data_IF_358215557754
#
_entry.id   IF_358215557754
#
_cell.length_a   1.000
_cell.length_b   1.000
_cell.length_c   1.000
_cell.angle_alpha   90.00
_cell.angle_beta   90.00
_cell.angle_gamma   90.00
#
_symmetry.space_group_name_H-M   'P 1'
#
loop_
_entity.id
_entity.type
_entity.pdbx_description
1 polymer ?
#
# COMPACT_ATOMS: atom_id res chain seq x y z
N UNK A 1 -21.93 13.12 -7.30
CA UNK A 1 -20.54 12.00 -6.91
C UNK A 1 -19.90 13.21 -6.44
N UNK A 2 -18.99 12.70 -6.23
CA UNK A 2 -17.74 14.06 -5.79
C UNK A 2 -16.67 14.59 -7.13
N UNK A 3 -16.12 16.25 -7.17
CA UNK A 3 -15.65 16.48 -8.44
C UNK A 3 -14.69 15.78 -8.78
N UNK A 4 -14.25 15.63 -10.15
CA UNK A 4 -13.30 14.70 -10.73
C UNK A 4 -11.94 15.32 -10.07
N UNK A 5 -11.05 14.21 -9.70
CA UNK A 5 -9.53 14.23 -9.66
C UNK A 5 -8.98 14.72 -11.26
N UNK A 6 -8.39 15.41 -11.33
CA UNK A 6 -7.60 14.98 -12.67
C UNK A 6 -5.92 14.44 -12.72
N UNK A 7 -5.60 15.65 -11.67
CA UNK A 7 -4.15 14.91 -10.98
C UNK A 7 -3.71 14.33 -9.79
N UNK A 8 -3.29 13.21 -9.56
CA UNK A 8 -2.86 13.47 -7.97
C UNK A 8 -1.48 13.19 -8.23
N UNK A 9 -0.67 14.01 -6.85
CA UNK A 9 0.86 13.27 -6.76
C UNK A 9 0.43 12.96 -5.70
N UNK A 10 1.25 11.80 -5.34
CA UNK A 10 0.92 11.28 -3.73
C UNK A 10 3.21 11.20 -3.54
N UNK A 11 3.15 12.09 -2.61
CA UNK A 11 4.64 12.21 -2.01
C UNK A 11 5.01 11.02 -1.24
N UNK A 12 6.08 9.49 -0.93
CA UNK A 12 5.97 8.75 -0.25
C UNK A 12 4.72 8.34 0.36
N UNK A 13 3.63 7.65 -0.49
CA UNK A 13 2.56 7.14 0.00
C UNK A 13 2.47 5.52 -0.18
N UNK A 14 2.07 5.05 0.83
CA UNK A 14 2.07 3.49 1.37
C UNK A 14 0.98 2.94 0.27
N UNK A 15 0.94 3.01 -0.76
CA UNK A 15 0.29 2.52 -1.74
C UNK A 15 -0.18 0.66 -1.96
N UNK A 16 0.24 -0.11 -1.50
CA UNK A 16 1.07 -1.46 -1.22
C UNK A 16 0.82 -1.43 0.05
N UNK A 17 1.00 -0.95 1.29
CA UNK A 17 1.03 -1.13 2.63
C UNK A 17 2.04 -1.57 2.84
N UNK A 18 2.75 -1.26 4.10
CA UNK A 18 4.17 -1.17 5.05
C UNK A 18 3.84 -2.69 5.72
N UNK A 19 5.14 -3.41 5.67
CA UNK A 19 5.59 -4.58 6.35
C UNK A 19 5.80 -4.73 8.10
N UNK A 20 5.97 -3.15 8.58
CA UNK A 20 6.62 -2.78 9.44
C UNK A 20 5.87 -1.53 10.20
N UNK A 21 5.56 -1.98 11.26
CA UNK A 21 4.67 -0.28 11.69
C UNK A 21 5.77 0.69 12.14
N UNK A 22 5.41 1.95 11.38
CA UNK A 22 6.38 3.13 11.35
C UNK A 22 6.38 3.87 12.61
N UNK A 23 5.72 3.52 14.38
CA UNK A 23 5.49 3.96 15.27
C UNK A 23 6.42 4.18 16.55
N UNK A 24 7.79 3.94 15.87
CA UNK A 24 8.29 2.90 16.80
C UNK A 24 10.00 3.27 16.82
N UNK A 25 10.37 4.42 17.30
CA UNK A 25 11.64 5.03 17.74
C UNK A 25 12.46 4.17 18.48
N UNK A 26 13.61 3.86 19.16
CA UNK A 26 14.43 3.52 20.42
C UNK A 26 13.89 3.14 21.59
N UNK A 27 12.80 3.50 22.22
CA UNK A 27 12.37 3.17 22.94
C UNK A 27 11.98 1.62 23.85
N UNK A 28 11.79 1.43 25.07
CA UNK A 28 11.26 0.31 25.51
C UNK A 28 9.82 -0.41 25.28
N UNK A 29 9.34 0.34 25.19
CA UNK A 29 7.84 0.74 24.51
C UNK A 29 7.29 -0.08 23.37
N UNK A 30 8.34 0.56 22.63
CA UNK A 30 8.28 0.22 21.21
C UNK A 30 8.35 -1.13 20.45
N UNK A 31 9.36 -1.70 21.40
CA UNK A 31 9.43 -3.75 21.48
C UNK A 31 8.32 -4.29 21.82
N UNK A 32 8.15 -3.64 23.04
CA UNK A 32 6.46 -4.34 23.34
C UNK A 32 5.49 -4.39 22.46
N UNK A 33 5.26 -3.15 22.00
CA UNK A 33 4.14 -2.57 20.87
C UNK A 33 4.37 -3.15 19.64
N UNK A 34 5.78 -3.27 19.07
CA UNK A 34 5.42 -4.67 17.82
C UNK A 34 5.27 -5.83 17.51
N UNK A 35 5.52 -6.31 19.35
CA UNK A 35 5.19 -7.83 19.36
C UNK A 35 3.19 -7.62 19.19
N UNK A 36 2.91 -7.15 20.57
CA UNK A 36 1.41 -7.02 20.26
C UNK A 36 0.69 -6.81 19.19
N UNK A 37 1.64 -5.48 18.26
CA UNK A 37 0.39 -4.89 17.68
C UNK A 37 1.23 -6.07 16.11
N UNK A 38 1.83 -6.79 16.03
CA UNK A 38 2.14 -8.04 14.92
C UNK A 38 0.78 -9.05 15.48
N UNK A 39 0.42 -9.77 16.77
CA UNK A 39 -0.14 -10.84 16.76
C UNK A 39 -2.04 -10.16 17.12
N UNK A 40 -2.42 -8.91 17.31
CA UNK A 40 -3.81 -8.09 17.26
C UNK A 40 -3.69 -7.09 16.22
N UNK A 41 -2.29 -6.94 15.49
CA UNK A 41 -2.73 -5.43 14.48
C UNK A 41 -4.43 -5.74 13.43
N UNK A 42 -5.12 -6.38 13.81
CA UNK A 42 -5.92 -7.37 12.50
C UNK A 42 -7.45 -7.60 13.37
N UNK A 43 -7.30 -6.95 14.82
CA UNK A 43 -8.15 -7.26 15.80
C UNK A 43 -9.66 -6.37 15.19
N UNK A 44 -10.48 -6.21 15.52
CA UNK A 44 -11.68 -5.26 14.96
C UNK A 44 -11.42 -4.11 15.93
N UNK A 45 -10.89 -4.03 17.40
CA UNK A 45 -10.83 -2.50 18.31
C UNK A 45 -9.33 -1.95 17.47
N UNK A 46 -8.13 -2.70 17.30
CA UNK A 46 -6.90 -1.94 16.55
C UNK A 46 -7.42 -1.68 15.25
N UNK A 47 -8.44 -2.46 13.98
CA UNK A 47 -8.67 -1.99 13.21
C UNK A 47 -9.48 -0.39 12.72
N UNK A 48 -10.86 -0.20 14.14
CA UNK A 48 -11.25 0.93 14.44
C UNK A 48 -10.54 2.04 15.30
N UNK A 49 -9.11 2.09 15.80
CA UNK A 49 -8.93 2.55 16.41
C UNK A 49 -7.50 3.13 15.60
N UNK A 50 -7.05 2.74 15.44
CA UNK A 50 -5.62 2.67 14.70
C UNK A 50 -5.39 2.86 13.45
N UNK A 51 -5.05 4.06 12.88
CA UNK A 51 -5.41 4.61 11.57
C UNK A 51 -4.30 4.04 10.74
N UNK A 52 -3.15 3.81 11.21
CA UNK A 52 -1.69 2.66 10.48
C UNK A 52 -2.32 1.08 9.94
N UNK A 53 -2.68 1.09 11.23
CA UNK A 53 -3.46 -0.48 10.88
C UNK A 53 -4.42 -1.02 9.50
N UNK A 54 -4.99 -0.30 9.02
CA UNK A 54 -5.56 -0.02 7.66
C UNK A 54 -4.98 -0.26 6.71
N UNK A 55 -3.32 -0.44 6.72
CA UNK A 55 -2.74 -0.32 5.54
C UNK A 55 -1.41 -0.88 6.32
N UNK A 56 -1.21 -2.15 7.07
CA UNK A 56 -0.56 -2.87 7.75
C UNK A 56 -0.79 -4.01 6.45
N UNK A 57 0.54 -4.26 6.04
CA UNK A 57 0.19 -5.41 5.19
C UNK A 57 1.42 -6.61 5.37
N UNK A 58 1.21 -7.35 6.65
CA UNK A 58 2.34 -8.34 6.80
C UNK A 58 2.51 -9.75 6.05
N UNK A 59 3.79 -9.56 5.12
CA UNK A 59 3.30 -10.90 3.70
C UNK A 59 3.18 -12.44 4.29
N UNK A 60 3.95 -12.40 5.92
CA UNK A 60 3.63 -13.54 6.07
C UNK A 60 2.25 -13.82 6.96
N UNK A 61 1.41 -12.90 7.12
CA UNK A 61 0.17 -13.26 7.63
C UNK A 61 -0.83 -12.61 6.71
N UNK A 62 -0.88 -12.80 5.18
CA UNK A 62 -1.80 -12.46 4.62
C UNK A 62 -3.49 -12.65 4.17
N UNK A 63 -3.24 -14.25 5.33
CA UNK A 63 -4.53 -14.36 5.74
C UNK A 63 -5.81 -13.10 6.34
N UNK A 64 -4.50 -12.99 7.39
CA UNK A 64 -5.44 -12.11 7.89
C UNK A 64 -5.43 -10.75 7.83
N UNK A 65 -4.77 -10.36 6.83
CA UNK A 65 -4.73 -8.78 6.19
C UNK A 65 -6.21 -9.19 4.97
N UNK A 66 -6.24 -9.98 4.49
CA UNK A 66 -6.88 -9.90 3.28
C UNK A 66 -8.81 -10.04 4.16
N UNK A 67 -8.91 -11.12 5.23
CA UNK A 67 -10.07 -11.27 5.73
C UNK A 67 -10.68 -10.47 7.11
N UNK A 68 -9.53 -9.35 7.52
CA UNK A 68 -9.96 -8.43 8.86
C UNK A 68 -8.94 -7.05 8.50
N UNK A 69 -8.14 -6.99 7.63
CA UNK A 69 -7.94 -5.16 7.38
C UNK A 69 -8.96 -4.55 6.68
N UNK A 70 -9.52 -3.69 7.52
CA UNK A 70 -10.76 -3.17 7.16
C UNK A 70 -10.18 -1.97 5.99
N UNK A 71 -9.47 -1.30 5.52
CA UNK A 71 -9.12 -0.40 4.65
C UNK A 71 -7.82 -0.65 3.40
N UNK A 72 -7.42 -1.25 3.08
CA UNK A 72 -6.24 -1.18 1.88
C UNK A 72 -6.62 -2.60 0.95
N UNK A 73 -6.89 -3.39 1.83
CA UNK A 73 -7.19 -5.01 0.76
C UNK A 73 -8.65 -5.05 -0.51
N UNK A 74 -9.75 -3.81 0.54
CA UNK A 74 -10.59 -3.44 -0.19
C UNK A 74 -10.08 -2.26 -1.20
N UNK A 75 -9.86 -1.14 -0.99
CA UNK A 75 -9.14 -0.16 -1.90
C UNK A 75 -8.16 -0.46 -3.00
N UNK A 76 -7.38 -1.40 -2.67
CA UNK A 76 -6.51 -2.29 -3.64
C UNK A 76 -7.24 -3.15 -4.38
N UNK A 77 -8.30 -3.59 -4.26
CA UNK A 77 -8.99 -4.74 -4.66
C UNK A 77 -8.99 -6.13 -4.68
N UNK A 78 -8.00 -6.58 -3.79
CA UNK A 78 -7.21 -7.46 -3.59
C UNK A 78 -7.64 -8.61 -3.35
N UNK A 79 -9.21 -8.56 -2.69
CA UNK A 79 -10.31 -9.83 -1.99
C UNK A 79 -11.17 -9.90 -3.56
N UNK A 80 -11.18 -10.84 -3.81
CA UNK A 80 -11.90 -11.30 -4.94
C UNK A 80 -13.06 -11.10 -5.51
N UNK A 81 -13.88 -11.62 -4.01
CA UNK A 81 -15.43 -11.45 -4.36
C UNK A 81 -15.67 -10.17 -3.97
N UNK A 82 -14.79 -8.73 -3.63
CA UNK A 82 -15.76 -7.81 -3.39
C UNK A 82 -14.84 -6.56 -4.35
N UNK A 83 -14.35 -7.26 -5.76
CA UNK A 83 -13.35 -6.07 -6.54
C UNK A 83 -14.49 -5.11 -6.47
N UNK A 84 -14.02 -4.08 -6.84
CA UNK A 84 -15.04 -2.55 -7.52
C UNK A 84 -14.68 -2.22 -8.42
N UNK A 85 -15.29 -2.64 -9.43
CA UNK A 85 -14.81 -1.49 -10.56
C UNK A 85 -15.25 -0.64 -10.68
N UNK A 86 -15.91 -0.06 -10.29
CA UNK A 86 -16.30 1.86 -10.15
C UNK A 86 -14.88 2.52 -9.37
N UNK A 87 -13.90 1.94 -8.50
CA UNK A 87 -12.84 2.10 -8.30
C UNK A 87 -11.72 2.07 -8.77
N UNK A 88 -11.62 0.96 -9.65
CA UNK A 88 -10.77 1.12 -10.92
C UNK A 88 -11.26 2.35 -12.38
N UNK A 89 -12.27 2.26 -12.48
CA UNK A 89 -12.60 3.18 -13.18
C UNK A 89 -12.27 4.76 -12.74
N UNK A 90 -12.03 4.99 -11.26
CA UNK A 90 -12.34 6.29 -10.95
C UNK A 90 -10.50 6.88 -10.86
N UNK A 91 -10.27 5.77 -10.50
CA UNK A 91 -8.42 5.42 -10.80
C UNK A 91 -7.87 5.94 -11.92
N UNK A 92 -8.37 4.62 -12.73
CA UNK A 92 -8.07 4.70 -14.54
C UNK A 92 -8.11 6.37 -15.18
N UNK A 93 -9.41 7.09 -14.14
CA UNK A 93 -9.90 8.18 -15.22
C UNK A 93 -8.82 9.33 -15.33
N UNK A 94 -7.96 8.93 -13.93
CA UNK A 94 -6.46 10.48 -13.46
C UNK A 94 -6.13 10.87 -14.90
N UNK A 95 -5.84 12.23 -15.19
CA UNK A 95 -5.08 12.39 -16.32
C UNK A 95 -3.53 12.60 -15.92
N UNK A 96 -3.32 12.69 -14.61
CA UNK A 96 -1.68 12.46 -14.85
C UNK A 96 -1.75 11.23 -12.85
N UNK A 97 -0.84 10.89 -12.98
CA UNK A 97 -0.35 10.15 -11.46
C UNK A 97 0.80 10.21 -11.41
N UNK A 98 1.45 10.75 -10.71
CA UNK A 98 2.47 11.43 -10.04
C UNK A 98 3.08 10.28 -8.77
N UNK A 99 3.64 9.17 -8.85
CA UNK A 99 4.30 8.95 -7.66
C UNK A 99 5.54 9.14 -7.71
N UNK A 100 6.42 9.54 -5.81
CA UNK A 100 7.39 10.24 -5.39
C UNK A 100 7.90 9.70 -4.28
N UNK A 101 8.78 9.02 -4.73
CA UNK A 101 9.63 7.89 -3.85
C UNK A 101 10.88 8.47 -3.79
N UNK A 102 11.34 8.41 -2.11
CA UNK A 102 12.73 9.18 -1.40
C UNK A 102 13.56 7.91 -1.76
N UNK A 103 14.64 8.11 -1.56
CA UNK A 103 15.61 7.14 -1.84
C UNK A 103 16.56 6.31 -0.61
N UNK A 104 16.00 7.25 0.34
CA UNK A 104 16.59 6.95 2.02
C UNK A 104 15.55 6.57 2.68
N UNK A 105 14.46 6.79 2.43
CA UNK A 105 12.67 6.49 3.34
C UNK A 105 13.19 5.03 4.04
N UNK A 106 13.44 5.26 5.63
CA UNK A 106 13.56 4.43 6.29
C UNK A 106 12.23 4.02 7.12
N UNK A 107 11.19 5.02 6.90
CA UNK A 107 9.67 5.24 7.43
C UNK A 107 8.79 4.07 6.87
N UNK A 108 8.63 4.18 5.49
CA UNK A 108 8.11 3.48 4.65
C UNK A 108 9.07 2.15 4.47
N UNK A 109 8.44 0.62 4.77
CA UNK A 109 9.13 -0.47 4.68
C UNK A 109 7.95 -1.69 3.94
N UNK A 110 8.86 -1.90 2.72
CA UNK A 110 9.33 -1.22 1.83
C UNK A 110 9.34 0.29 1.42
N UNK A 111 10.06 0.94 1.43
CA UNK A 111 10.12 2.39 0.45
C UNK A 111 9.42 2.36 -1.31
N UNK A 112 9.59 0.73 -1.48
CA UNK A 112 8.87 0.87 -2.95
C UNK A 112 6.72 0.93 -2.82
N UNK A 113 6.89 0.71 -1.63
CA UNK A 113 5.47 1.04 -1.14
C UNK A 113 4.88 2.51 -2.28
N UNK A 114 5.93 3.29 -2.37
CA UNK A 114 5.52 4.67 -2.93
C UNK A 114 5.17 4.55 -4.39
N UNK A 115 5.92 3.38 -4.94
CA UNK A 115 5.29 3.32 -6.49
C UNK A 115 4.84 2.05 -6.70
N UNK A 116 3.94 1.51 -5.50
CA UNK A 116 2.83 0.33 -5.38
C UNK A 116 3.88 -0.77 -5.30
N UNK A 117 5.37 -0.83 -5.59
CA UNK A 117 6.16 -2.20 -5.34
C UNK A 117 6.08 -2.53 -3.94
N UNK A 118 6.39 -3.77 -3.70
CA UNK A 118 5.71 -4.92 -2.73
C UNK A 118 6.41 -5.78 -2.78
N UNK A 119 6.65 -6.51 -1.36
CA UNK A 119 6.95 -8.09 -0.55
C UNK A 119 6.43 -9.15 -1.62
N UNK A 120 6.95 -10.29 -1.93
CA UNK A 120 5.90 -11.65 -2.40
C UNK A 120 5.64 -12.38 -1.15
N UNK A 121 4.12 -13.10 -1.41
CA UNK A 121 3.41 -13.68 -0.77
C UNK A 121 4.41 -14.35 -0.27
N UNK A 122 4.24 -14.73 1.45
CA UNK A 122 4.84 -15.44 2.70
C UNK A 122 6.61 -14.82 2.54
N UNK A 123 6.80 -14.22 2.04
CA UNK A 123 8.62 -13.67 2.38
C UNK A 123 8.84 -12.14 2.59
N UNK A 124 9.82 -11.66 2.84
CA UNK A 124 9.78 -10.32 2.85
C UNK A 124 11.14 -10.10 1.89
N UNK A 125 11.51 -10.62 1.08
CA UNK A 125 12.45 -10.25 -0.02
C UNK A 125 12.17 -11.62 -1.17
N UNK A 126 12.66 -11.04 -2.53
CA UNK A 126 13.42 -9.54 -2.77
C UNK A 126 12.01 -8.98 -2.79
N UNK A 127 11.96 -7.58 -3.01
CA UNK A 127 10.92 -6.56 -3.21
C UNK A 127 10.77 -6.52 -4.50
N UNK A 128 9.88 -6.45 -4.89
CA UNK A 128 8.92 -6.79 -6.50
C UNK A 128 8.73 -5.00 -6.68
N UNK A 129 8.96 -4.77 -7.66
CA UNK A 129 8.02 -3.90 -8.77
C UNK A 129 6.99 -3.56 -8.75
N UNK A 130 6.20 -2.56 -8.99
CA UNK A 130 4.88 -2.47 -9.43
C UNK A 130 4.19 -3.72 -10.52
N UNK A 131 4.74 -3.12 -11.75
CA UNK A 131 4.89 -4.36 -12.97
C UNK A 131 4.74 -5.95 -12.87
N UNK A 132 5.39 -6.31 -11.15
CA UNK A 132 5.53 -7.85 -10.77
C UNK A 132 4.94 -8.18 -10.05
N UNK A 133 4.04 -7.45 -9.64
CA UNK A 133 2.92 -7.45 -8.68
C UNK A 133 1.12 -7.67 -9.32
N UNK A 134 0.68 -8.86 -8.81
CA UNK A 134 -0.35 -9.04 -9.30
C UNK A 134 -1.47 -8.10 -9.39
N UNK A 135 -1.44 -6.97 -8.32
CA UNK A 135 -2.53 -5.76 -9.17
C UNK A 135 -2.32 -4.93 -9.92
N UNK A 136 -1.02 -5.11 -10.63
CA UNK A 136 -0.98 -3.89 -11.79
C UNK A 136 -0.79 -5.64 -13.07
N UNK A 137 -0.02 -7.21 -12.95
CA UNK A 137 -0.57 -7.81 -14.12
C UNK A 137 -1.75 -7.83 -14.15
N UNK A 138 -2.88 -7.89 -13.62
CA UNK A 138 -4.04 -8.26 -13.67
C UNK A 138 -4.89 -6.75 -13.58
N UNK A 139 -4.22 -5.58 -13.30
CA UNK A 139 -4.59 -4.39 -13.36
C UNK A 139 -5.73 -3.84 -12.25
N UNK A 140 -6.06 -4.44 -11.50
CA UNK A 140 -6.98 -4.31 -10.49
C UNK A 140 -7.62 -3.11 -10.56
N UNK A 141 -6.99 -2.09 -10.20
CA UNK A 141 -7.00 -0.94 -9.88
C UNK A 141 -6.85 -0.09 -11.20
N UNK A 142 -6.64 -0.83 -12.32
CA UNK A 142 -6.61 0.40 -13.38
C UNK A 142 -4.87 1.11 -13.43
N UNK A 143 -3.63 0.78 -12.55
CA UNK A 143 -2.49 1.16 -12.70
C UNK A 143 -1.74 0.84 -13.72
N UNK A 144 -1.74 -0.48 -14.56
CA UNK A 144 -1.37 -0.80 -15.82
C UNK A 144 -2.09 -0.10 -16.73
N UNK A 145 -3.37 0.20 -16.71
CA UNK A 145 -3.89 1.10 -17.72
C UNK A 145 -3.55 2.35 -17.57
N UNK A 146 -3.49 2.76 -16.86
CA UNK A 146 -2.82 4.57 -16.27
C UNK A 146 -1.32 4.25 -16.96
N UNK A 147 -0.45 3.54 -16.61
CA UNK A 147 1.27 4.00 -17.10
C UNK A 147 1.46 2.98 -18.58
N UNK A 148 0.27 1.91 -19.13
CA UNK A 148 0.32 1.93 -20.86
C UNK A 148 0.25 3.30 -21.85
N UNK A 149 -0.86 4.38 -20.82
CA UNK A 149 -1.35 5.74 -21.09
C UNK A 149 -0.61 6.87 -21.41
N UNK A 150 0.89 6.09 -20.69
CA UNK A 150 1.80 7.35 -20.21
C UNK A 150 1.52 8.54 -19.20
N UNK A 151 0.30 8.19 -18.75
CA UNK A 151 -0.10 8.97 -17.43
C UNK A 151 0.22 8.49 -16.32
N UNK A 152 1.45 7.80 -15.80
CA UNK A 152 2.01 7.60 -15.00
C UNK A 152 3.33 7.82 -14.75
N UNK A 153 3.70 8.55 -13.89
CA UNK A 153 5.45 9.38 -13.91
C UNK A 153 5.42 8.63 -12.15
N UNK A 154 6.93 7.48 -12.39
CA UNK A 154 7.48 7.52 -11.15
C UNK A 154 8.56 8.17 -10.93
N UNK A 155 8.65 9.12 -9.84
CA UNK A 155 10.10 10.10 -9.53
C UNK A 155 10.87 9.65 -8.45
N UNK A 156 12.12 9.53 -8.39
CA UNK A 156 12.99 9.16 -7.21
C UNK A 156 13.65 10.56 -6.66
N UNK A 157 13.66 10.86 -5.24
CA UNK A 157 14.29 11.85 -4.92
C UNK A 157 15.44 11.34 -3.91
N UNK A 158 16.57 12.09 -4.55
CA UNK A 158 17.56 11.55 -3.77
C UNK A 158 17.58 12.28 -1.73
N UNK A 159 18.17 11.59 -0.85
CA UNK A 159 17.84 12.05 0.71
C UNK A 159 16.02 11.64 0.59
N UNK A 160 15.98 12.04 1.94
CA UNK A 160 14.73 11.49 2.15
C UNK A 160 14.83 10.75 3.87
#
# INVERSE_FOLDING_TARGET
>A
GAPPVKNYISLAGPHAGIASVPLCGSGVFCVFADTLIKSEIYSDYVQDHLAPSGYLKIPTNLEGYLQKCKFLPRLNNEILEERNSTYKQRFSSLENLVLIMFEHDTVLVPRETSWFGYYPDGAFSPVLSAEKTKLYTEDWIGLRTLDEAGRVKFVNVSGG
#
